data_IF_525963014636
#
_entry.id   IF_525963014636
#
_cell.length_a   1.000
_cell.length_b   1.000
_cell.length_c   1.000
_cell.angle_alpha   90.00
_cell.angle_beta   90.00
_cell.angle_gamma   90.00
#
_symmetry.space_group_name_H-M   'P 1'
#
loop_
_entity.id
_entity.type
_entity.pdbx_description
1 polymer ?
#
# COMPACT_ATOMS: atom_id res chain seq x y z
N UNK A 1 6.87 1.18 4.74
CA UNK A 1 6.75 1.28 3.47
C UNK A 1 7.72 1.50 2.55
N UNK A 2 8.47 2.13 2.96
CA UNK A 2 10.45 2.84 2.42
C UNK A 2 11.12 1.60 1.47
N UNK A 3 11.02 0.24 2.34
CA UNK A 3 11.99 -0.23 1.69
C UNK A 3 10.95 -1.48 0.49
N UNK A 4 9.61 -1.41 0.68
CA UNK A 4 9.27 -1.84 -0.74
C UNK A 4 9.13 -0.84 -1.79
N UNK A 5 9.57 0.69 -1.52
CA UNK A 5 9.90 1.69 -2.45
C UNK A 5 10.96 1.40 -3.40
N UNK A 6 12.16 1.14 -2.47
CA UNK A 6 13.39 0.41 -2.62
C UNK A 6 13.45 -0.86 -3.55
N UNK A 7 12.82 -2.03 -3.10
CA UNK A 7 12.70 -2.82 -3.39
C UNK A 7 12.10 -3.20 -4.93
N UNK A 8 10.78 -2.49 -5.08
CA UNK A 8 9.87 -2.15 -6.38
C UNK A 8 10.86 -1.32 -7.09
N UNK A 9 11.53 -0.36 -6.78
CA UNK A 9 12.43 0.50 -7.98
C UNK A 9 13.69 -0.41 -8.75
N UNK A 10 14.19 -1.58 -7.58
CA UNK A 10 15.41 -2.19 -7.94
C UNK A 10 14.83 -3.63 -9.11
N UNK A 11 13.68 -3.71 -8.83
CA UNK A 11 12.83 -4.27 -9.58
C UNK A 11 11.96 -3.98 -10.55
N UNK A 12 12.31 -2.76 -11.49
CA UNK A 12 11.40 -2.25 -12.47
C UNK A 12 10.62 -2.77 -13.32
N UNK A 13 12.20 -4.09 -13.93
CA UNK A 13 11.86 -4.76 -15.07
C UNK A 13 11.42 -6.23 -14.74
N UNK A 14 10.52 -6.38 -14.03
CA UNK A 14 10.30 -7.61 -13.00
C UNK A 14 11.06 -8.67 -12.07
N UNK A 15 12.14 -8.17 -12.53
CA UNK A 15 13.28 -8.82 -11.63
C UNK A 15 14.64 -7.70 -11.30
N UNK A 16 14.50 -8.27 -9.50
CA UNK A 16 15.54 -7.54 -8.40
C UNK A 16 16.52 -7.95 -8.98
N UNK A 17 17.71 -6.87 -9.06
CA UNK A 17 18.97 -6.46 -9.39
C UNK A 17 19.74 -5.64 -8.81
N UNK A 18 20.63 -5.53 -8.29
CA UNK A 18 21.66 -4.55 -7.50
C UNK A 18 21.57 -3.24 -8.10
N UNK A 19 20.94 -2.22 -7.06
CA UNK A 19 20.23 -1.13 -7.28
C UNK A 19 21.07 -0.09 -6.25
N UNK A 20 21.30 0.92 -6.95
CA UNK A 20 21.91 1.77 -5.59
C UNK A 20 21.50 3.61 -6.89
N UNK A 21 20.72 4.39 -6.19
CA UNK A 21 19.84 5.68 -6.94
C UNK A 21 18.70 5.74 -5.83
N UNK A 22 18.34 7.05 -6.43
CA UNK A 22 17.19 7.56 -6.23
C UNK A 22 16.07 6.75 -6.67
N UNK A 23 14.44 6.85 -5.94
CA UNK A 23 13.38 6.49 -6.42
C UNK A 23 12.60 7.27 -6.40
N UNK A 24 11.83 7.69 -7.26
CA UNK A 24 10.25 8.16 -8.05
C UNK A 24 9.02 7.50 -7.80
N UNK A 25 9.62 6.12 -7.55
CA UNK A 25 8.23 5.34 -7.81
C UNK A 25 7.05 5.43 -6.90
N UNK A 26 5.51 5.61 -7.30
CA UNK A 26 4.51 5.81 -7.07
C UNK A 26 3.25 4.71 -7.41
N UNK A 27 3.60 4.53 -6.11
CA UNK A 27 2.67 3.01 -6.06
C UNK A 27 1.20 3.34 -5.57
N UNK A 28 0.33 2.77 -6.57
CA UNK A 28 -0.94 3.17 -6.90
C UNK A 28 -1.70 1.37 -7.32
N UNK A 29 -2.99 1.53 -6.47
CA UNK A 29 -4.07 0.54 -7.07
C UNK A 29 -4.12 0.56 -8.27
N UNK A 30 -3.40 -0.82 -9.19
CA UNK A 30 -3.36 -1.08 -10.75
C UNK A 30 -1.97 -1.49 -10.81
N UNK A 31 -1.41 -1.07 -10.10
CA UNK A 31 0.37 -1.06 -10.29
C UNK A 31 0.94 -2.24 -9.87
N UNK A 32 1.29 -3.67 -10.74
CA UNK A 32 1.99 -4.92 -10.32
C UNK A 32 3.10 -4.94 -8.92
N UNK A 33 3.10 -5.15 -8.53
CA UNK A 33 4.28 -5.65 -7.32
C UNK A 33 5.10 -6.40 -7.89
N UNK A 34 6.33 -6.59 -8.34
CA UNK A 34 7.34 -7.80 -8.52
C UNK A 34 7.64 -8.43 -7.40
N UNK A 35 7.96 -8.27 -6.86
CA UNK A 35 9.18 -8.84 -5.32
C UNK A 35 8.83 -9.29 -4.13
N UNK A 36 7.54 -8.06 -3.91
CA UNK A 36 7.16 -8.08 -2.50
C UNK A 36 6.02 -9.03 -2.36
N UNK A 37 6.04 -10.03 -1.36
CA UNK A 37 4.93 -11.29 -1.16
C UNK A 37 4.20 -11.04 0.45
N UNK A 38 5.08 -9.77 1.25
CA UNK A 38 4.37 -9.86 2.36
C UNK A 38 4.78 -8.20 2.97
N UNK A 39 3.96 -7.76 3.68
CA UNK A 39 4.58 -5.81 4.38
C UNK A 39 4.08 -6.19 5.69
N UNK A 40 4.91 -6.05 6.28
CA UNK A 40 4.82 -5.09 7.72
C UNK A 40 4.97 -3.23 7.57
N UNK A 41 4.00 -2.95 8.38
CA UNK A 41 3.91 -1.35 8.11
C UNK A 41 2.75 -1.09 9.31
N UNK A 42 3.00 0.21 9.63
CA UNK A 42 1.85 0.67 10.56
C UNK A 42 0.53 1.49 9.84
N UNK A 43 -0.44 1.41 10.61
CA UNK A 43 -1.23 2.12 10.26
C UNK A 43 -1.39 3.87 9.84
N UNK A 44 -1.66 4.27 8.87
CA UNK A 44 -1.50 5.42 8.17
C UNK A 44 -3.02 6.58 7.80
N UNK A 45 -2.77 7.45 7.98
CA UNK A 45 -3.78 8.77 7.76
C UNK A 45 -4.55 8.56 6.63
N UNK A 46 -5.87 8.93 6.55
CA UNK A 46 -6.47 8.84 5.16
C UNK A 46 -6.35 9.90 4.06
N UNK A 47 -6.19 9.65 3.37
CA UNK A 47 -5.85 10.28 1.61
C UNK A 47 -4.27 10.66 2.10
N UNK A 48 -3.88 9.76 2.51
CA UNK A 48 -1.96 9.68 2.25
C UNK A 48 -1.40 8.65 1.30
N UNK A 49 -0.74 9.09 0.37
CA UNK A 49 -0.12 7.84 -0.51
C UNK A 49 0.63 6.67 0.41
N UNK A 50 1.20 6.65 1.08
CA UNK A 50 1.13 5.32 2.13
C UNK A 50 0.40 4.68 2.04
N UNK A 51 -1.26 5.20 2.48
CA UNK A 51 -2.40 4.20 2.52
C UNK A 51 -2.75 3.68 0.49
N UNK A 52 -2.35 5.00 -0.18
CA UNK A 52 -2.24 4.52 -1.66
C UNK A 52 -1.87 3.27 -1.54
N UNK A 53 -0.42 3.17 -1.28
CA UNK A 53 0.52 1.97 -1.46
C UNK A 53 -0.43 0.79 -0.90
N UNK A 54 -0.88 0.45 0.72
CA UNK A 54 -1.30 -0.45 1.11
C UNK A 54 -2.82 -0.91 0.41
N UNK A 55 -3.14 -0.28 -0.41
CA UNK A 55 -4.38 -0.25 -0.81
C UNK A 55 -4.00 -1.28 -2.51
N UNK A 56 -2.73 -0.50 -3.10
CA UNK A 56 -2.58 -0.89 -3.75
C UNK A 56 -1.84 -2.45 -4.05
N UNK A 57 -1.53 -2.85 -2.61
CA UNK A 57 -0.88 -4.07 -1.74
C UNK A 57 -1.88 -5.28 -1.44
N UNK A 58 -2.92 -4.40 -0.95
CA UNK A 58 -4.11 -5.29 -0.29
C UNK A 58 -5.66 -5.64 -0.42
N UNK A 59 -5.19 -4.26 -2.10
CA UNK A 59 -7.05 -3.74 -2.21
C UNK A 59 -7.92 -3.19 -1.33
N UNK A 60 -8.19 -1.84 -1.93
CA UNK A 60 -8.71 -0.69 -1.56
C UNK A 60 -10.03 -1.43 -0.49
N UNK A 61 -11.10 -2.23 -0.99
CA UNK A 61 -12.90 -2.77 0.17
C UNK A 61 -11.68 -3.28 1.59
N UNK A 62 -10.51 -4.16 0.90
CA UNK A 62 -10.07 -4.62 2.50
C UNK A 62 -8.94 -4.25 3.18
N UNK A 63 -8.37 -3.18 2.55
CA UNK A 63 -7.52 -2.11 3.69
C UNK A 63 -8.56 -0.91 4.35
N UNK A 64 -10.03 -0.60 3.51
CA UNK A 64 -10.76 0.13 4.58
C UNK A 64 -11.48 -1.01 5.64
N UNK A 65 -11.80 -2.16 5.38
CA UNK A 65 -12.14 -2.44 6.53
C UNK A 65 -11.23 -3.46 7.44
N UNK A 66 -10.13 -3.67 6.88
CA UNK A 66 -9.04 -3.45 8.32
C UNK A 66 -9.09 -2.15 9.22
N UNK A 67 -8.73 -1.24 8.29
CA UNK A 67 -8.78 0.40 9.04
C UNK A 67 -10.26 0.68 9.73
N UNK A 68 -11.33 0.58 9.68
CA UNK A 68 -12.22 -0.02 10.31
C UNK A 68 -12.49 -0.92 11.59
N UNK A 69 -12.12 -2.24 11.50
CA UNK A 69 -11.78 -2.98 12.49
C UNK A 69 -11.26 -2.15 13.46
N UNK A 70 -9.67 -1.91 13.43
CA UNK A 70 -8.92 -1.19 14.03
C UNK A 70 -9.11 0.17 14.89
N UNK A 71 -9.75 0.83 13.89
CA UNK A 71 -10.67 1.82 15.11
C UNK A 71 -11.78 1.68 15.98
N UNK A 72 -12.26 0.89 15.57
CA UNK A 72 -13.38 -0.70 16.46
C UNK A 72 -12.66 -0.89 17.67
N UNK A 73 -11.65 -1.44 17.37
CA UNK A 73 -10.85 -1.96 18.60
C UNK A 73 -9.49 -1.14 19.15
N UNK A 74 -9.68 0.02 19.12
CA UNK A 74 -9.00 1.29 19.51
C UNK A 74 -7.44 0.80 19.30
N UNK A 75 -6.89 0.21 17.89
CA UNK A 75 -5.41 0.35 17.88
C UNK A 75 -5.00 1.91 17.72
N UNK A 76 -3.69 2.41 18.04
CA UNK A 76 -2.79 2.83 17.50
C UNK A 76 -2.47 3.31 16.54
N UNK A 77 -2.86 4.22 15.62
CA UNK A 77 -2.28 5.01 14.31
C UNK A 77 -1.27 5.41 14.41
N UNK A 78 -0.73 5.75 13.31
CA UNK A 78 1.04 6.43 12.99
C UNK A 78 1.99 6.16 13.72
N UNK A 79 3.12 6.81 13.76
CA UNK A 79 4.21 6.24 13.87
C UNK A 79 4.52 5.62 14.89
N UNK A 80 3.83 5.78 15.99
CA UNK A 80 4.37 5.26 16.67
C UNK A 80 3.23 3.82 17.70
N UNK A 81 2.01 3.63 16.54
CA UNK A 81 0.74 3.35 16.81
C UNK A 81 1.67 1.77 16.95
N UNK A 82 0.33 0.71 16.46
CA UNK A 82 0.49 -0.59 16.21
C UNK A 82 0.59 -0.66 14.46
N UNK A 83 0.85 -2.28 14.32
CA UNK A 83 1.12 -2.60 12.82
C UNK A 83 0.34 -3.40 12.39
N UNK A 84 0.49 -3.41 10.77
CA UNK A 84 -0.62 -4.48 10.38
C UNK A 84 0.68 -5.52 9.84
N UNK A 85 0.23 -6.69 9.68
CA UNK A 85 0.78 -7.39 8.62
C UNK A 85 0.17 -8.36 7.26
N UNK A 86 0.51 -7.98 6.16
CA UNK A 86 -0.42 -8.42 4.49
C UNK A 86 0.44 -9.25 3.93
N UNK A 87 -0.11 -10.18 3.56
CA UNK A 87 0.37 -10.71 2.67
C UNK A 87 -0.28 -10.02 0.96
N UNK A 88 0.23 -10.52 0.23
CA UNK A 88 -0.02 -9.84 -1.33
C UNK A 88 -1.31 -10.19 -1.90
N UNK A 89 -2.31 -9.27 -1.94
CA UNK A 89 -3.36 -10.02 -2.78
C UNK A 89 -3.06 -9.74 -4.15
N UNK A 90 -3.48 -11.23 -4.88
CA UNK A 90 -3.27 -11.25 -6.64
C UNK A 90 -4.44 -10.31 -7.23
N UNK A 91 -5.01 -10.06 -6.76
CA UNK A 91 -6.02 -9.19 -7.70
C UNK A 91 -6.56 -7.76 -6.57
N UNK A 92 -5.94 -7.19 -6.67
CA UNK A 92 -6.37 -6.08 -5.68
C UNK A 92 -6.93 -5.21 -6.39
N UNK A 93 -8.60 -4.73 -6.02
CA UNK A 93 -9.66 -4.04 -6.18
C UNK A 93 -8.79 -2.28 -6.08
N UNK A 94 -8.59 -1.32 -6.83
CA UNK A 94 -8.91 -0.11 -6.79
C UNK A 94 -10.11 0.37 -6.19
N UNK A 95 -10.02 1.79 -5.45
CA UNK A 95 -11.77 2.46 -4.91
C UNK A 95 -12.07 2.52 -6.24
N UNK A 96 -13.59 2.74 -6.28
CA UNK A 96 -14.49 2.70 -7.30
C UNK A 96 -14.10 4.39 -7.98
N UNK A 97 -14.22 4.46 -8.74
CA UNK A 97 -14.01 5.69 -9.62
C UNK A 97 -15.10 7.11 -8.49
N UNK A 98 -14.54 8.43 -8.32
CA UNK A 98 -15.11 9.27 -7.77
C UNK A 98 -16.56 9.39 -8.63
N UNK A 99 -17.59 9.21 -8.19
CA UNK A 99 -18.73 9.94 -9.36
C UNK A 99 -18.53 11.06 -9.58
N UNK A 100 -18.65 10.93 -11.38
CA UNK A 100 -18.06 12.34 -12.13
C UNK A 100 -18.77 13.49 -11.32
N UNK A 101 -18.58 14.49 -11.23
CA UNK A 101 -18.97 15.76 -10.64
C UNK A 101 -19.94 15.76 -11.68
N UNK A 102 -21.37 15.48 -11.41
CA UNK A 102 -22.66 15.89 -12.11
C UNK A 102 -22.55 17.42 -11.81
N UNK A 103 -21.99 18.35 -13.10
CA UNK A 103 -22.12 19.64 -13.63
C UNK A 103 -23.23 19.85 -14.44
#
# INVERSE_FOLDING_TARGET
>A
TTSVRSLESAARDGVLKPFSGDTDIFIFPGRPFHVVDALVTNFHLPESTLLMLVSAFAGYPETMAAYKAAVEHGYRFFSYGDAMFITRNPAPTAPAPAPEDQA
#
